data_IF_156298990644
#
_entry.id   IF_156298990644
#
_cell.length_a   1.000
_cell.length_b   1.000
_cell.length_c   1.000
_cell.angle_alpha   90.00
_cell.angle_beta   90.00
_cell.angle_gamma   90.00
#
_symmetry.space_group_name_H-M   'P 1'
#
loop_
_entity.id
_entity.type
_entity.pdbx_description
1 polymer ?
#
# COMPACT_ATOMS: atom_id res chain seq x y z
N UNK A 1 23.84 8.39 -10.50
CA UNK A 1 23.44 8.02 -11.87
C UNK A 1 23.67 9.32 -12.97
N UNK A 2 23.56 10.68 -12.58
CA UNK A 2 24.24 11.73 -13.79
C UNK A 2 23.28 12.11 -14.22
N UNK A 3 21.44 11.43 -13.89
CA UNK A 3 20.67 12.46 -14.94
C UNK A 3 20.47 13.85 -14.41
N UNK A 4 19.52 14.53 -15.31
CA UNK A 4 18.76 15.69 -15.08
C UNK A 4 17.72 15.80 -14.11
N UNK A 5 17.21 16.49 -13.96
CA UNK A 5 15.63 16.63 -12.99
C UNK A 5 14.71 15.72 -14.06
N UNK A 6 14.56 15.80 -15.32
CA UNK A 6 13.44 15.65 -16.34
C UNK A 6 13.79 13.93 -16.39
N UNK A 7 15.11 13.82 -17.01
CA UNK A 7 15.45 12.46 -17.09
C UNK A 7 14.94 11.12 -15.43
N UNK A 8 15.79 12.00 -14.82
CA UNK A 8 15.18 11.44 -13.13
C UNK A 8 13.81 11.05 -12.83
N UNK A 9 12.27 12.37 -13.12
CA UNK A 9 11.22 12.05 -13.40
C UNK A 9 10.62 11.00 -14.07
N UNK A 10 11.47 10.81 -15.35
CA UNK A 10 10.79 10.28 -16.68
C UNK A 10 11.26 8.32 -16.07
N UNK A 11 12.14 8.44 -15.57
CA UNK A 11 12.73 7.15 -15.38
C UNK A 11 12.02 6.88 -13.63
N UNK A 12 11.58 7.55 -13.29
CA UNK A 12 11.11 7.32 -11.72
C UNK A 12 9.85 6.77 -12.36
N UNK A 13 9.08 7.62 -12.80
CA UNK A 13 7.47 7.19 -13.59
C UNK A 13 7.18 6.13 -14.55
N UNK A 14 8.14 5.79 -15.11
CA UNK A 14 8.63 4.54 -15.86
C UNK A 14 8.62 3.41 -15.27
N UNK A 15 9.28 3.53 -13.88
CA UNK A 15 9.47 2.37 -13.39
C UNK A 15 8.51 1.52 -12.47
N UNK A 16 7.84 3.33 -11.63
CA UNK A 16 6.87 3.02 -11.29
C UNK A 16 5.71 2.34 -12.13
N UNK A 17 5.13 2.79 -12.91
CA UNK A 17 3.97 2.42 -13.53
C UNK A 17 4.35 1.10 -14.17
N UNK A 18 5.60 0.84 -14.42
CA UNK A 18 6.00 -0.59 -15.08
C UNK A 18 5.86 -1.56 -14.08
N UNK A 19 6.44 -1.20 -12.73
CA UNK A 19 6.65 -2.48 -11.49
C UNK A 19 5.80 -2.28 -10.17
N UNK A 20 5.33 -1.09 -9.89
CA UNK A 20 4.87 -0.46 -8.81
C UNK A 20 5.76 0.10 -8.34
N UNK A 21 7.21 -0.26 -7.85
CA UNK A 21 7.62 0.49 -7.02
C UNK A 21 8.99 0.83 -7.99
N UNK A 22 9.75 1.80 -7.99
CA UNK A 22 10.35 3.10 -9.45
C UNK A 22 11.79 1.55 -8.81
N UNK A 23 12.03 1.64 -7.46
CA UNK A 23 13.61 0.62 -7.11
C UNK A 23 13.59 -0.71 -7.73
N UNK A 24 12.07 -0.97 -7.82
CA UNK A 24 12.10 -2.70 -8.40
C UNK A 24 13.03 -2.45 -9.80
N UNK A 25 12.72 -1.11 -10.39
CA UNK A 25 13.36 -1.19 -11.56
C UNK A 25 14.71 -0.34 -11.59
N UNK A 26 14.84 0.11 -10.83
CA UNK A 26 16.73 0.56 -10.36
C UNK A 26 17.33 -0.64 -10.16
N UNK A 27 16.63 -1.83 -9.30
CA UNK A 27 17.67 -2.81 -9.02
C UNK A 27 17.99 -3.96 -10.66
N UNK A 28 16.90 -3.53 -11.05
CA UNK A 28 16.83 -4.61 -12.44
C UNK A 28 17.72 -3.99 -13.52
N UNK A 29 17.55 -3.07 -13.38
CA UNK A 29 18.21 -2.47 -15.06
C UNK A 29 19.56 -1.52 -14.48
N UNK A 30 19.90 -1.20 -13.07
CA UNK A 30 21.07 0.34 -13.11
C UNK A 30 22.00 -0.66 -11.75
N UNK A 31 21.69 -1.46 -11.50
CA UNK A 31 23.17 -2.01 -10.11
C UNK A 31 23.17 -1.44 -9.30
N UNK A 32 21.78 -0.59 -8.76
CA UNK A 32 21.10 -0.02 -7.73
C UNK A 32 21.46 -0.64 -6.31
N UNK A 33 21.84 -0.29 -5.74
CA UNK A 33 21.37 -1.30 -4.03
C UNK A 33 20.69 -0.90 -3.66
N UNK A 34 19.17 -1.78 -3.30
CA UNK A 34 17.99 -1.10 -2.75
C UNK A 34 18.42 -1.10 -1.39
N UNK A 35 19.36 -1.28 -0.08
CA UNK A 35 19.33 -1.14 0.71
C UNK A 35 19.97 0.38 1.18
N UNK A 36 21.22 0.54 0.13
CA UNK A 36 21.45 1.76 0.15
C UNK A 36 20.98 3.05 -0.08
N UNK A 37 19.97 2.55 -1.35
CA UNK A 37 18.74 3.34 -1.86
C UNK A 37 17.89 3.60 -0.37
N UNK A 38 17.11 2.63 -0.14
CA UNK A 38 16.10 2.83 0.86
C UNK A 38 16.95 3.68 2.33
N UNK A 39 17.79 3.61 2.44
CA UNK A 39 18.79 4.44 3.54
C UNK A 39 18.61 5.77 3.50
N UNK A 40 19.14 6.13 1.89
CA UNK A 40 18.91 7.72 1.54
C UNK A 40 17.57 8.42 1.06
N UNK A 41 16.60 7.62 0.99
CA UNK A 41 15.19 7.85 0.84
C UNK A 41 14.62 7.67 2.04
N UNK A 42 13.69 6.69 1.99
CA UNK A 42 12.62 6.57 3.49
C UNK A 42 13.39 6.76 4.51
N UNK A 43 14.67 6.16 5.02
CA UNK A 43 15.59 6.26 5.68
C UNK A 43 15.67 7.50 6.17
N UNK A 44 16.02 8.72 5.22
CA UNK A 44 16.26 10.01 5.62
C UNK A 44 14.84 10.91 6.01
N UNK A 45 13.71 10.46 5.68
CA UNK A 45 12.92 11.43 6.27
C UNK A 45 12.12 11.60 7.85
N UNK A 46 11.92 12.49 7.82
CA UNK A 46 11.30 13.17 8.85
C UNK A 46 10.29 12.66 9.62
N UNK A 47 9.66 11.78 9.70
CA UNK A 47 8.29 10.95 9.91
C UNK A 47 7.87 11.30 11.09
N UNK A 48 8.89 11.05 12.05
CA UNK A 48 8.55 12.13 13.46
C UNK A 48 7.57 13.77 13.44
N UNK A 49 8.58 14.04 12.46
CA UNK A 49 8.11 15.60 12.19
C UNK A 49 6.39 15.75 11.63
N UNK A 50 6.32 14.79 10.32
CA UNK A 50 5.34 14.95 8.95
C UNK A 50 4.27 14.55 9.63
N UNK A 51 4.00 13.00 10.66
CA UNK A 51 3.14 12.32 11.02
C UNK A 51 3.04 12.42 12.56
N UNK A 52 1.21 12.12 12.86
CA UNK A 52 1.07 11.98 14.56
C UNK A 52 0.24 10.90 14.73
N UNK A 53 0.22 10.64 15.54
CA UNK A 53 -0.63 9.89 16.36
C UNK A 53 -2.36 10.44 15.45
N UNK A 54 -3.19 9.09 15.24
CA UNK A 54 -4.43 9.46 14.99
C UNK A 54 -5.64 8.82 15.73
N UNK A 55 -6.03 9.39 16.52
CA UNK A 55 -6.98 8.60 17.44
C UNK A 55 -7.94 7.93 16.62
N UNK A 56 -8.67 8.75 15.93
CA UNK A 56 -9.61 8.07 14.75
C UNK A 56 -9.07 6.71 14.03
N UNK A 57 -8.30 7.08 13.47
CA UNK A 57 -7.63 5.72 12.97
C UNK A 57 -7.43 4.75 13.78
N UNK A 58 -6.56 5.15 14.84
CA UNK A 58 -6.36 4.16 16.00
C UNK A 58 -8.02 3.29 16.54
N UNK A 59 -8.82 4.42 16.81
CA UNK A 59 -10.55 3.85 17.33
C UNK A 59 -10.91 2.76 16.35
N UNK A 60 -10.80 3.12 14.72
CA UNK A 60 -11.72 2.19 13.20
C UNK A 60 -10.38 0.62 13.80
N UNK A 61 -9.23 0.83 13.72
CA UNK A 61 -8.48 -0.50 14.12
C UNK A 61 -9.43 -1.26 15.44
N UNK A 62 -9.29 -0.83 16.66
CA UNK A 62 -9.73 -0.94 17.63
C UNK A 62 -11.05 -2.00 17.82
N UNK A 63 -12.31 -0.96 16.52
CA UNK A 63 -13.50 -1.58 16.49
C UNK A 63 -13.74 -2.63 15.66
N UNK A 64 -12.80 -3.40 15.24
CA UNK A 64 -12.38 -4.26 13.96
C UNK A 64 -12.86 -5.68 14.86
N UNK A 65 -13.97 -6.32 14.62
CA UNK A 65 -13.71 -7.93 15.53
C UNK A 65 -12.55 -8.49 15.22
N UNK A 66 -11.71 -8.76 16.45
CA UNK A 66 -10.80 -9.38 16.23
C UNK A 66 -11.14 -11.01 16.16
N UNK A 67 -11.92 -10.99 16.42
CA UNK A 67 -12.48 -12.85 16.07
C UNK A 67 -12.83 -13.34 14.99
N UNK A 68 -13.29 -12.33 13.66
CA UNK A 68 -13.67 -12.50 12.36
C UNK A 68 -12.51 -12.35 11.81
N UNK A 69 -11.63 -10.93 11.84
CA UNK A 69 -10.72 -10.68 11.71
C UNK A 69 -9.50 -10.64 11.82
N UNK A 70 -8.09 -10.81 11.11
CA UNK A 70 -6.72 -10.36 11.72
C UNK A 70 -6.46 -9.46 10.40
N UNK A 71 -5.45 -8.36 11.49
CA UNK A 71 -5.35 -7.16 10.30
C UNK A 71 -3.30 -7.72 10.21
N UNK A 72 -3.08 -7.11 8.88
CA UNK A 72 -1.76 -7.64 8.38
C UNK A 72 -1.99 -6.14 7.32
N UNK A 73 -0.24 -5.92 7.36
CA UNK A 73 -0.08 -4.09 7.07
C UNK A 73 0.96 -4.96 5.51
N UNK A 74 0.42 -4.43 4.24
CA UNK A 74 0.88 -5.01 2.95
C UNK A 74 1.31 -3.72 2.56
N UNK A 75 2.99 -3.61 2.47
CA UNK A 75 3.72 -2.24 1.73
C UNK A 75 4.51 -2.61 0.83
N UNK A 76 4.87 -1.65 -0.27
CA UNK A 76 5.85 -2.00 -0.88
C UNK A 76 7.01 -0.97 -0.36
N UNK A 77 7.14 -0.34 0.75
CA UNK A 77 8.31 -0.08 1.40
C UNK A 77 9.13 -0.90 1.89
N UNK A 78 10.27 -0.62 2.45
CA UNK A 78 11.06 -1.91 3.42
C UNK A 78 10.61 -2.06 4.81
N UNK A 79 10.91 -3.24 5.44
CA UNK A 79 10.50 -3.26 6.76
C UNK A 79 11.11 -2.02 7.81
N UNK A 80 12.18 -1.12 7.91
CA UNK A 80 11.98 0.05 8.97
C UNK A 80 11.23 1.10 8.89
N UNK A 81 10.64 1.24 6.91
CA UNK A 81 9.71 2.61 7.21
C UNK A 81 9.17 2.24 7.47
N UNK A 82 8.54 0.61 7.07
CA UNK A 82 7.03 0.37 7.78
C UNK A 82 6.56 0.45 9.08
N UNK A 83 7.85 -0.19 10.06
CA UNK A 83 8.04 -0.12 11.40
C UNK A 83 7.92 1.15 12.01
N UNK A 84 8.62 2.18 11.47
CA UNK A 84 8.74 2.76 11.69
C UNK A 84 7.41 3.72 11.98
N UNK A 85 6.27 4.18 10.92
CA UNK A 85 4.83 4.43 10.35
C UNK A 85 4.05 4.20 11.62
N UNK A 86 4.20 2.90 11.90
CA UNK A 86 2.94 1.83 12.68
C UNK A 86 3.13 2.35 13.84
N UNK A 87 4.39 2.81 14.74
CA UNK A 87 4.76 3.08 15.63
C UNK A 87 4.91 4.29 16.19
N UNK A 88 5.03 5.45 15.01
CA UNK A 88 4.41 6.72 15.37
C UNK A 88 3.00 6.86 15.10
N UNK A 89 2.05 6.14 14.56
CA UNK A 89 0.80 6.17 14.47
C UNK A 89 0.02 5.69 15.75
N UNK A 90 0.61 5.41 16.83
CA UNK A 90 0.28 4.18 17.35
C UNK A 90 -0.34 3.31 16.75
N UNK A 91 -0.19 2.24 16.11
CA UNK A 91 -0.86 1.16 15.02
C UNK A 91 0.25 -0.46 15.27
N UNK A 92 0.99 -0.08 15.92
CA UNK A 92 1.77 -1.25 16.05
C UNK A 92 1.11 -2.71 16.52
N UNK A 93 0.85 -2.74 17.79
CA UNK A 93 -0.27 -3.13 18.30
C UNK A 93 -1.55 -3.67 17.65
N UNK A 94 -1.86 -3.22 16.72
CA UNK A 94 -2.89 -3.30 15.95
C UNK A 94 -2.73 -4.33 14.71
N UNK A 95 -1.26 -4.58 14.39
CA UNK A 95 -1.44 -5.43 13.23
C UNK A 95 0.07 -7.05 13.73
N UNK A 96 -1.06 -8.23 13.03
CA UNK A 96 -0.04 -9.16 13.81
C UNK A 96 0.85 -9.32 13.02
N UNK A 97 0.90 -9.10 11.38
CA UNK A 97 2.06 -9.00 10.46
C UNK A 97 2.25 -7.91 9.71
N UNK A 98 3.68 -8.05 9.28
CA UNK A 98 3.84 -6.90 8.23
C UNK A 98 4.87 -7.49 6.77
N UNK A 99 3.96 -7.67 5.57
CA UNK A 99 4.24 -8.23 4.30
C UNK A 99 5.42 -7.06 3.82
N UNK A 100 6.37 -7.02 3.20
CA UNK A 100 6.97 -5.65 2.65
C UNK A 100 8.10 -6.31 1.72
N UNK A 101 8.67 -5.39 1.04
CA UNK A 101 9.60 -5.42 -0.20
C UNK A 101 10.99 -5.56 0.83
N UNK A 102 11.26 -7.28 0.55
CA UNK A 102 12.66 -7.66 1.45
C UNK A 102 13.72 -7.45 0.47
N UNK A 103 14.28 -6.23 0.65
CA UNK A 103 15.32 -5.88 -0.18
C UNK A 103 16.99 -6.25 0.22
N UNK A 104 16.95 -7.05 1.09
CA UNK A 104 18.06 -8.08 1.60
C UNK A 104 17.78 -9.16 0.38
N UNK A 105 16.80 -9.33 -0.23
CA UNK A 105 16.50 -10.70 -1.59
C UNK A 105 16.83 -10.13 -2.49
N UNK A 106 17.49 -10.19 -3.79
CA UNK A 106 17.65 -9.57 -4.97
C UNK A 106 16.56 -10.42 -5.71
N UNK A 107 15.42 -11.02 -5.53
CA UNK A 107 14.19 -11.86 -6.26
C UNK A 107 12.73 -10.79 -5.31
N UNK A 108 12.99 -9.76 -4.63
CA UNK A 108 11.74 -9.75 -3.59
C UNK A 108 10.44 -9.37 -4.89
N UNK A 109 9.72 -9.59 -4.42
CA UNK A 109 8.10 -9.05 -4.82
C UNK A 109 7.80 -7.74 -4.44
N UNK A 110 7.11 -7.02 -5.43
CA UNK A 110 6.16 -6.21 -4.97
C UNK A 110 5.02 -5.74 -5.21
N UNK A 111 3.68 -5.03 -4.82
CA UNK A 111 2.67 -5.28 -5.54
C UNK A 111 2.88 -3.99 -6.81
N UNK A 112 2.06 -4.36 -7.97
CA UNK A 112 1.06 -5.55 -8.03
C UNK A 112 1.69 -6.61 -8.59
N UNK A 113 2.66 -6.98 -8.42
CA UNK A 113 3.21 -8.67 -9.05
C UNK A 113 2.28 -9.43 -8.04
N UNK A 114 1.83 -10.93 -8.80
CA UNK A 114 0.86 -12.00 -7.92
C UNK A 114 1.84 -12.63 -6.84
N UNK A 115 3.07 -12.39 -6.85
CA UNK A 115 4.18 -13.26 -6.11
C UNK A 115 3.91 -12.73 -4.66
N UNK A 116 3.76 -11.39 -4.58
CA UNK A 116 3.88 -10.56 -3.21
C UNK A 116 2.08 -11.03 -2.71
N UNK A 117 1.28 -11.07 -3.24
CA UNK A 117 0.10 -11.51 -2.87
C UNK A 117 0.07 -13.23 -2.08
N UNK A 118 0.07 -13.68 -2.98
CA UNK A 118 0.67 -15.28 -2.52
C UNK A 118 1.65 -15.42 -1.17
N UNK A 119 2.76 -14.70 -1.16
CA UNK A 119 3.55 -14.61 -0.02
C UNK A 119 2.89 -14.15 0.79
N UNK A 120 2.03 -12.92 0.99
CA UNK A 120 0.95 -12.49 2.07
C UNK A 120 0.28 -13.31 2.27
N UNK A 121 -0.62 -14.14 1.43
CA UNK A 121 -1.42 -15.65 2.10
C UNK A 121 -0.88 -16.33 2.85
N UNK A 122 0.46 -16.93 2.23
CA UNK A 122 1.56 -17.44 3.29
C UNK A 122 1.71 -17.65 4.08
N UNK A 123 2.47 -16.22 4.46
CA UNK A 123 2.78 -15.72 6.23
C UNK A 123 1.60 -15.58 6.97
N UNK A 124 0.41 -14.78 6.26
CA UNK A 124 -0.85 -15.06 6.99
C UNK A 124 -1.27 -16.34 7.39
N UNK A 125 -0.64 -17.40 7.14
CA UNK A 125 -1.71 -18.70 6.89
C UNK A 125 -2.68 -18.79 6.15
N UNK A 126 -3.04 -18.01 5.50
CA UNK A 126 -4.47 -18.21 4.36
C UNK A 126 -4.20 -19.08 2.81
N UNK A 127 -5.14 -20.19 2.85
CA UNK A 127 -5.32 -20.60 1.52
C UNK A 127 -6.00 -20.58 0.42
N UNK A 128 -7.18 -19.93 1.20
CA UNK A 128 -8.60 -19.73 0.61
C UNK A 128 -8.72 -17.94 0.57
N UNK A 129 -8.08 -17.32 -0.83
CA UNK A 129 -8.42 -16.04 -1.71
C UNK A 129 -9.74 -15.39 -1.17
N UNK A 130 -10.74 -16.36 -0.98
CA UNK A 130 -12.02 -15.43 -0.97
C UNK A 130 -12.01 -14.91 0.75
N UNK A 131 -11.30 -15.63 1.52
CA UNK A 131 -11.33 -14.94 3.07
C UNK A 131 -10.44 -13.63 3.27
N UNK A 132 -9.55 -13.32 2.15
CA UNK A 132 -8.98 -11.77 2.10
C UNK A 132 -9.93 -10.88 1.37
N UNK A 133 -9.44 -9.80 2.44
CA UNK A 133 -10.10 -8.20 2.56
C UNK A 133 -8.79 -7.24 2.04
N UNK A 134 -8.79 -6.57 1.44
CA UNK A 134 -7.93 -5.38 0.96
C UNK A 134 -8.05 -4.18 0.40
N UNK A 135 -7.27 -3.31 1.30
CA UNK A 135 -7.80 -1.59 1.24
C UNK A 135 -6.28 -0.96 0.98
N UNK A 136 -6.46 -0.56 -0.58
CA UNK A 136 -4.79 0.00 -0.91
C UNK A 136 -5.55 1.40 -1.93
N UNK A 137 -4.49 2.32 -1.60
CA UNK A 137 -4.59 3.36 -2.40
C UNK A 137 -4.36 3.40 -3.87
N UNK A 138 -3.46 2.62 -4.62
CA UNK A 138 -3.22 2.42 -5.68
C UNK A 138 -3.98 1.45 -6.04
N UNK A 139 -4.93 1.48 -7.35
CA UNK A 139 -5.95 1.05 -8.16
C UNK A 139 -5.47 0.15 -8.85
N UNK A 140 -4.12 -0.16 -9.25
CA UNK A 140 -3.38 -1.16 -9.71
C UNK A 140 -3.60 -2.58 -8.94
N UNK A 141 -3.03 -1.79 -7.49
CA UNK A 141 -2.90 -3.12 -6.82
C UNK A 141 -4.02 -3.88 -6.33
N UNK A 142 -4.99 -2.73 -5.99
CA UNK A 142 -6.77 -3.16 -5.63
C UNK A 142 -7.11 -3.92 -6.41
N UNK A 143 -7.14 -3.89 -8.03
CA UNK A 143 -7.76 -4.92 -9.42
C UNK A 143 -6.70 -6.07 -9.16
N UNK A 144 -5.38 -6.13 -9.19
CA UNK A 144 -4.49 -7.21 -8.81
C UNK A 144 -4.73 -8.15 -7.76
N UNK A 145 -5.36 -7.81 -6.55
CA UNK A 145 -5.96 -8.31 -6.10
C UNK A 145 -7.20 -9.21 -5.86
N UNK A 146 -7.65 -8.39 -6.74
CA UNK A 146 -9.11 -8.86 -7.31
C UNK A 146 -9.01 -10.12 -8.69
N UNK A 147 -8.73 -10.04 -9.11
CA UNK A 147 -7.89 -10.86 -10.67
C UNK A 147 -7.34 -12.33 -9.54
N UNK A 148 -6.76 -11.87 -8.72
CA UNK A 148 -6.34 -13.07 -7.89
C UNK A 148 -7.23 -13.73 -6.93
N UNK A 149 -8.31 -13.15 -7.44
CA UNK A 149 -9.70 -13.93 -6.27
C UNK A 149 -9.66 -13.36 -4.98
N UNK A 150 -9.29 -12.45 -4.65
CA UNK A 150 -9.18 -11.96 -2.96
C UNK A 150 -10.61 -11.67 -2.88
N UNK A 151 -11.60 -11.93 -1.99
CA UNK A 151 -12.71 -11.13 -1.69
C UNK A 151 -13.33 -10.43 -1.75
N UNK A 152 -13.13 -9.52 -1.23
CA UNK A 152 -13.48 -8.11 -0.93
C UNK A 152 -12.25 -7.35 -1.03
N UNK A 153 -11.98 -6.23 -1.60
CA UNK A 153 -11.46 -5.00 -2.38
C UNK A 153 -12.35 -3.56 -2.25
N UNK A 154 -10.96 -3.05 -1.84
CA UNK A 154 -11.64 -1.45 -1.55
C UNK A 154 -10.56 -0.51 -2.15
N UNK A 155 -10.87 0.32 -3.04
CA UNK A 155 -9.86 1.41 -3.16
C UNK A 155 -9.97 2.83 -2.54
N UNK A 156 -8.86 3.05 -1.51
CA UNK A 156 -8.82 4.01 -1.16
C UNK A 156 -8.35 5.66 -1.97
N UNK A 157 -9.30 6.64 -2.14
CA UNK A 157 -8.51 7.66 -2.98
C UNK A 157 -9.14 9.14 -2.01
N UNK A 158 -7.92 9.97 -1.97
CA UNK A 158 -8.76 10.92 -1.01
C UNK A 158 -9.06 11.83 -1.62
N UNK A 159 -10.45 12.26 -1.97
CA UNK A 159 -10.85 13.53 -2.97
C UNK A 159 -10.43 14.95 -2.01
N UNK A 160 -10.31 15.46 -3.19
CA UNK A 160 -9.59 16.73 -3.16
C UNK A 160 -8.42 16.99 -2.83
N UNK A 161 -7.27 15.95 -2.71
CA UNK A 161 -5.87 16.07 -2.72
C UNK A 161 -5.07 15.64 -3.96
N UNK A 162 -3.60 16.43 -4.17
CA UNK A 162 -3.07 16.22 -5.26
C UNK A 162 -1.84 15.04 -4.73
N UNK A 163 -2.52 13.84 -5.64
CA UNK A 163 -2.14 12.79 -5.33
C UNK A 163 -0.33 12.82 -6.12
N UNK A 164 1.00 12.41 -5.65
CA UNK A 164 2.02 12.23 -5.97
C UNK A 164 1.96 10.82 -6.84
N UNK A 165 2.16 10.27 -7.78
CA UNK A 165 1.96 8.98 -8.13
C UNK A 165 3.11 9.04 -9.70
N UNK A 166 3.89 8.35 -8.75
CA UNK A 166 5.53 8.13 -9.76
C UNK A 166 6.52 9.38 -9.56
N UNK A 167 5.79 10.01 -9.40
CA UNK A 167 6.74 11.68 -9.04
C UNK A 167 5.84 12.73 -9.98
N UNK A 168 4.87 12.67 -9.96
CA UNK A 168 4.14 13.69 -10.57
C UNK A 168 2.61 13.57 -10.40
N UNK A 169 2.22 14.79 -10.13
CA UNK A 169 1.41 15.83 -9.41
C UNK A 169 0.11 15.14 -9.88
N UNK A 170 -1.08 14.73 -9.45
CA UNK A 170 -2.30 14.49 -9.98
C UNK A 170 -3.04 14.84 -9.18
N UNK A 171 -4.22 15.73 -9.94
CA UNK A 171 -5.51 16.44 -8.93
C UNK A 171 -6.72 15.11 -9.20
N UNK A 172 -6.97 14.70 -8.06
CA UNK A 172 -7.93 13.45 -7.99
C UNK A 172 -8.88 14.25 -7.95
N UNK A 173 -9.96 13.95 -8.80
CA UNK A 173 -11.70 14.32 -8.65
C UNK A 173 -12.10 15.52 -9.54
N UNK A 174 -11.04 16.23 -10.93
CA UNK A 174 -11.75 17.30 -11.40
C UNK A 174 -12.81 16.34 -12.92
N UNK A 175 -12.70 15.79 -13.31
CA UNK A 175 -13.51 14.85 -14.14
C UNK A 175 -14.36 14.09 -13.73
N UNK A 176 -15.41 13.82 -13.27
CA UNK A 176 -16.73 12.82 -13.51
C UNK A 176 -16.72 11.67 -13.57
N UNK A 177 -15.48 11.00 -12.90
CA UNK A 177 -15.65 9.12 -12.67
C UNK A 177 -16.74 9.28 -11.07
N UNK A 178 -17.72 9.40 -11.33
CA UNK A 178 -18.97 9.29 -10.94
C UNK A 178 -18.59 7.51 -10.37
N UNK A 179 -18.24 6.69 -9.86
CA UNK A 179 -17.77 5.70 -9.00
C UNK A 179 -18.92 4.29 -9.68
N UNK A 180 -18.91 4.58 -11.02
CA UNK A 180 -18.56 3.15 -12.00
C UNK A 180 -17.77 1.78 -11.58
N UNK A 181 -18.41 1.51 -10.83
CA UNK A 181 -17.14 0.19 -10.52
C UNK A 181 -17.05 -0.57 -11.11
N UNK A 182 -15.72 -0.03 -12.28
CA UNK A 182 -14.67 -0.58 -13.37
C UNK A 182 -14.49 -2.03 -12.46
N UNK A 183 -14.81 -3.22 -12.86
CA UNK A 183 -14.04 -4.49 -12.09
C UNK A 183 -14.80 -4.79 -10.71
N UNK A 184 -15.58 -4.41 -10.45
CA UNK A 184 -16.28 -4.59 -8.90
C UNK A 184 -15.94 -4.41 -7.50
N UNK A 185 -14.88 -3.06 -7.74
CA UNK A 185 -13.75 -2.31 -6.88
C UNK A 185 -15.12 -1.83 -5.83
N UNK A 186 -15.28 -1.17 -4.79
CA UNK A 186 -15.72 -0.40 -4.06
C UNK A 186 -14.64 0.82 -3.99
N UNK A 187 -15.12 2.11 -4.02
CA UNK A 187 -14.27 3.02 -3.80
C UNK A 187 -14.90 3.94 -2.58
N UNK A 188 -13.55 4.23 -1.40
CA UNK A 188 -13.60 5.12 -0.57
C UNK A 188 -12.90 6.10 -0.40
N UNK A 189 -13.35 6.94 0.05
CA UNK A 189 -12.76 8.22 0.23
C UNK A 189 -12.03 8.62 1.91
N UNK A 190 -12.49 8.11 2.57
CA UNK A 190 -12.22 7.74 4.35
C UNK A 190 -12.54 6.68 4.52
N UNK A 191 -11.28 6.22 5.49
CA UNK A 191 -11.51 4.91 5.85
C UNK A 191 -12.24 3.96 6.95
N UNK A 192 -13.39 5.38 7.40
CA UNK A 192 -14.26 5.32 8.03
C UNK A 192 -15.56 4.11 7.32
N UNK A 193 -15.58 4.57 6.11
CA UNK A 193 -16.59 3.83 4.96
C UNK A 193 -16.45 2.50 5.28
N UNK A 194 -15.23 1.98 5.22
CA UNK A 194 -15.07 0.70 6.00
C UNK A 194 -16.09 -0.02 6.77
N UNK A 195 -16.70 0.67 7.45
CA UNK A 195 -17.98 0.32 8.49
C UNK A 195 -19.43 0.22 7.80
N UNK A 196 -19.46 0.89 6.60
CA UNK A 196 -20.23 0.88 5.72
C UNK A 196 -20.05 -0.38 4.46
N UNK A 197 -18.82 -0.46 4.06
CA UNK A 197 -18.72 -1.43 3.01
C UNK A 197 -18.57 -2.96 3.41
N UNK A 198 -18.42 -2.98 4.50
CA UNK A 198 -17.75 -4.77 5.32
C UNK A 198 -18.39 -4.37 6.50
N UNK A 199 -19.40 -4.14 6.87
CA UNK A 199 -20.40 -4.08 8.04
C UNK A 199 -19.95 -5.09 9.25
N UNK A 200 -19.59 -6.58 8.65
CA UNK A 200 -19.45 -7.49 9.15
C UNK A 200 -18.60 -7.68 9.85
N UNK A 201 -17.23 -7.41 10.02
CA UNK A 201 -15.94 -7.14 10.47
C UNK A 201 -15.56 -6.70 11.37
N UNK A 202 -16.96 -5.68 11.89
CA UNK A 202 -16.65 -4.59 12.76
C UNK A 202 -17.34 -4.99 14.13
N UNK A 203 -17.10 -4.80 15.19
CA UNK A 203 -17.80 -5.25 16.60
C UNK A 203 -19.19 -4.64 16.67
N UNK A 204 -20.37 -4.98 16.94
CA UNK A 204 -21.05 -4.15 17.15
C UNK A 204 -21.66 -3.58 18.30
#
# INVERSE_FOLDING_TARGET
MGLDEDEASDLHFKYYTQYGLALRGLTRHHEIDPLDFDRKCDGTLPLEELIQPNPKLRKLFEDLDRTKVRVWALTNAYKHHANRVLTILNLRDQIEGVVFCDYENPNFACKPEPEFYHNAMKQAGISDPLKCLFVDDSKKNVVAAKELGWGRCAHFYEAGLEAMEGGKLKTLGQNGDTAASANGVVAITDLEELRTVWPDIFSK
#
